data_IF_568586076518
#
_entry.id   IF_568586076518
#
_cell.length_a   1.000
_cell.length_b   1.000
_cell.length_c   1.000
_cell.angle_alpha   90.00
_cell.angle_beta   90.00
_cell.angle_gamma   90.00
#
_symmetry.space_group_name_H-M   'P 1'
#
loop_
_entity.id
_entity.type
_entity.pdbx_description
1 polymer ?
#
# COMPACT_ATOMS: atom_id res chain seq x y z
N UNK A 1 -9.48 -5.15 -31.70
CA UNK A 1 -8.46 -4.13 -32.32
C UNK A 1 -7.90 -3.70 -33.50
N UNK A 2 -7.78 -4.93 -34.36
CA UNK A 2 -7.23 -4.58 -35.64
C UNK A 2 -8.25 -3.32 -36.65
N UNK A 3 -9.70 -3.71 -36.59
CA UNK A 3 -10.65 -3.26 -37.34
C UNK A 3 -10.83 -1.41 -36.63
N UNK A 4 -10.68 -1.58 -35.22
CA UNK A 4 -11.05 -0.02 -34.79
C UNK A 4 -9.43 0.54 -35.28
N UNK A 5 -8.08 -0.11 -35.38
CA UNK A 5 -7.03 0.96 -35.92
C UNK A 5 -7.07 1.64 -37.03
N UNK A 6 -7.53 0.90 -37.44
CA UNK A 6 -7.82 1.74 -39.46
C UNK A 6 -8.67 2.81 -39.74
N UNK A 7 -10.02 2.71 -38.45
CA UNK A 7 -10.61 4.20 -38.74
C UNK A 7 -10.06 5.40 -38.34
N UNK A 8 -8.94 5.15 -37.47
CA UNK A 8 -7.95 6.49 -36.74
C UNK A 8 -9.13 7.24 -35.59
N UNK A 9 -9.34 6.47 -34.81
CA UNK A 9 -10.18 6.97 -33.83
C UNK A 9 -9.72 8.22 -33.28
N UNK A 10 -10.41 8.93 -32.25
CA UNK A 10 -9.69 10.27 -31.91
C UNK A 10 -9.46 9.46 -30.12
N UNK A 11 -9.61 8.51 -29.98
CA UNK A 11 -9.78 7.40 -28.79
C UNK A 11 -10.31 5.99 -28.92
N UNK A 12 -9.53 5.18 -28.15
CA UNK A 12 -10.40 3.65 -27.94
C UNK A 12 -10.59 3.20 -26.59
N UNK A 13 -11.66 2.64 -26.87
CA UNK A 13 -12.17 2.19 -25.46
C UNK A 13 -11.87 0.09 -25.31
N UNK A 14 -11.69 0.00 -24.14
CA UNK A 14 -11.48 -1.29 -24.14
C UNK A 14 -12.05 -1.73 -22.90
N UNK A 15 -12.90 -2.97 -22.52
CA UNK A 15 -13.86 -3.42 -21.47
C UNK A 15 -13.03 -4.68 -21.48
N UNK A 16 -12.39 -4.83 -20.15
CA UNK A 16 -11.40 -6.13 -19.84
C UNK A 16 -10.59 -6.90 -21.24
N UNK A 17 -10.08 -6.31 -21.99
CA UNK A 17 -9.88 -6.83 -23.04
C UNK A 17 -8.59 -7.88 -22.99
N UNK A 18 -8.30 -8.49 -21.96
CA UNK A 18 -7.45 -9.12 -21.70
C UNK A 18 -7.54 -10.35 -20.57
N UNK A 19 -9.11 -10.19 -19.94
CA UNK A 19 -9.54 -11.11 -18.86
C UNK A 19 -9.94 -12.57 -19.66
N UNK A 20 -9.91 -12.75 -20.73
CA UNK A 20 -10.56 -14.34 -21.04
C UNK A 20 -8.67 -14.84 -21.69
N UNK A 21 -7.79 -14.68 -20.88
CA UNK A 21 -6.08 -14.80 -21.77
C UNK A 21 -5.44 -15.39 -20.18
N UNK A 22 -5.22 -16.16 -20.76
CA UNK A 22 -4.22 -17.32 -20.02
C UNK A 22 -2.64 -16.24 -19.42
N UNK A 23 -2.09 -16.74 -17.69
CA UNK A 23 -1.31 -15.30 -17.75
C UNK A 23 -0.01 -15.06 -18.27
N UNK A 24 0.90 -16.19 -19.45
CA UNK A 24 1.95 -16.23 -20.33
C UNK A 24 1.32 -15.12 -21.17
N UNK A 25 0.11 -15.01 -21.89
CA UNK A 25 -0.43 -14.77 -23.04
C UNK A 25 -0.78 -13.08 -22.75
N UNK A 26 -1.23 -12.93 -21.16
CA UNK A 26 -1.51 -11.95 -20.87
C UNK A 26 -0.37 -10.56 -20.28
N UNK A 27 0.71 -11.10 -20.10
CA UNK A 27 2.17 -10.83 -20.03
C UNK A 27 2.42 -9.74 -21.32
N UNK A 28 2.80 -10.78 -22.33
CA UNK A 28 3.01 -10.69 -23.63
C UNK A 28 1.69 -9.43 -24.12
N UNK A 29 0.67 -9.57 -24.48
CA UNK A 29 -0.55 -8.65 -24.66
C UNK A 29 -0.41 -7.48 -24.17
N UNK A 30 -0.23 -6.70 -22.57
CA UNK A 30 0.04 -5.85 -21.96
C UNK A 30 1.02 -5.36 -22.60
N UNK A 31 2.29 -5.92 -23.12
CA UNK A 31 3.29 -5.09 -23.54
C UNK A 31 3.27 -4.83 -24.97
N UNK A 32 1.81 -5.16 -25.91
CA UNK A 32 2.23 -4.97 -27.37
C UNK A 32 1.04 -4.08 -27.33
N UNK A 33 -0.11 -3.70 -26.06
CA UNK A 33 -0.95 -2.75 -26.17
C UNK A 33 -0.21 -1.86 -25.20
N UNK A 34 0.83 -1.43 -24.47
CA UNK A 34 1.76 -0.22 -24.21
C UNK A 34 2.56 0.19 -25.53
N UNK A 35 2.89 -0.63 -26.38
CA UNK A 35 3.74 -0.05 -27.81
C UNK A 35 2.50 0.20 -28.42
N UNK A 36 1.45 -0.34 -28.62
CA UNK A 36 0.63 0.39 -30.13
C UNK A 36 0.09 1.61 -28.79
N UNK A 37 0.05 2.01 -28.06
CA UNK A 37 -0.77 2.99 -27.03
C UNK A 37 0.30 4.38 -27.83
N UNK A 38 2.03 3.94 -27.38
CA UNK A 38 2.82 5.02 -27.77
C UNK A 38 3.16 5.09 -29.59
N UNK A 39 2.41 4.52 -29.90
CA UNK A 39 2.54 4.50 -31.94
C UNK A 39 1.37 5.78 -31.98
N UNK A 40 0.09 4.93 -31.73
CA UNK A 40 -1.00 5.62 -32.04
C UNK A 40 -1.02 6.83 -31.94
N UNK A 41 -0.47 7.19 -30.07
CA UNK A 41 -0.54 8.69 -29.62
C UNK A 41 -1.98 9.06 -29.39
N UNK A 42 -2.98 7.95 -29.06
CA UNK A 42 -4.46 8.13 -29.18
C UNK A 42 -4.85 8.11 -27.95
N UNK A 43 -5.84 8.69 -27.67
CA UNK A 43 -6.26 8.11 -25.81
C UNK A 43 -7.40 7.05 -25.76
N UNK A 44 -6.39 5.91 -24.88
CA UNK A 44 -7.15 4.94 -24.59
C UNK A 44 -8.22 5.03 -22.93
N UNK A 45 -9.17 4.32 -23.21
CA UNK A 45 -9.69 4.32 -21.98
C UNK A 45 -9.86 2.88 -21.74
N UNK A 46 -9.23 2.60 -20.53
CA UNK A 46 -9.10 0.86 -20.33
C UNK A 46 -9.60 0.31 -19.14
N UNK A 47 -10.64 -0.67 -18.91
CA UNK A 47 -11.10 -0.95 -18.12
C UNK A 47 -10.56 -2.54 -17.48
N UNK A 48 -10.66 -2.28 -16.28
CA UNK A 48 -9.88 -3.81 -16.12
C UNK A 48 -9.52 -3.68 -14.23
N UNK A 49 -9.80 -5.27 -14.11
CA UNK A 49 -9.71 -5.54 -12.54
C UNK A 49 -8.45 -6.00 -12.00
N UNK A 50 -7.36 -5.86 -12.83
CA UNK A 50 -6.11 -6.41 -12.86
C UNK A 50 -5.48 -5.51 -12.23
N UNK A 51 -4.83 -5.09 -11.13
CA UNK A 51 -4.43 -4.25 -10.75
C UNK A 51 -2.79 -4.12 -11.52
N UNK A 52 -2.24 -5.06 -11.75
CA UNK A 52 -0.77 -4.91 -12.84
C UNK A 52 -1.15 -4.96 -14.29
N UNK A 53 -2.25 -4.94 -14.66
CA UNK A 53 -2.98 -4.15 -16.09
C UNK A 53 -2.93 -2.47 -15.80
N UNK A 54 -3.73 -2.09 -14.77
CA UNK A 54 -3.41 -0.92 -14.31
C UNK A 54 -2.46 0.04 -13.81
N UNK A 55 -1.47 -0.71 -13.06
CA UNK A 55 -0.37 0.32 -12.87
C UNK A 55 0.75 -0.15 -13.62
N UNK A 56 1.02 -0.77 -14.86
CA UNK A 56 1.86 -0.67 -15.92
C UNK A 56 1.69 -0.13 -17.05
N UNK A 57 -0.02 0.16 -17.38
CA UNK A 57 -0.07 0.32 -19.19
C UNK A 57 -0.71 1.75 -18.52
N UNK A 58 -0.50 2.20 -17.67
CA UNK A 58 -1.95 3.69 -17.90
C UNK A 58 -1.05 4.56 -17.54
N UNK A 59 -1.58 6.07 -17.81
CA UNK A 59 -0.52 7.26 -17.13
C UNK A 59 -1.54 7.43 -16.37
N UNK A 60 -2.71 6.85 -15.51
CA UNK A 60 -3.90 7.59 -14.69
C UNK A 60 -4.54 6.35 -14.63
N UNK A 61 -4.91 6.18 -13.35
CA UNK A 61 -5.93 4.95 -13.17
C UNK A 61 -7.31 5.97 -11.99
N UNK A 62 -8.50 5.94 -12.49
CA UNK A 62 -9.51 6.29 -11.75
C UNK A 62 -9.65 4.87 -10.85
N UNK A 63 -9.92 4.92 -9.70
CA UNK A 63 -10.21 3.90 -9.01
C UNK A 63 -12.00 4.09 -8.38
N UNK A 64 -12.54 3.14 -8.99
CA UNK A 64 -14.10 2.89 -9.13
C UNK A 64 -14.10 2.18 -7.66
N UNK A 65 -15.10 2.38 -6.88
CA UNK A 65 -15.68 1.24 -5.81
C UNK A 65 -17.23 1.88 -5.39
N UNK A 66 -17.96 0.71 -5.77
CA UNK A 66 -19.49 1.01 -5.67
C UNK A 66 -20.16 2.23 -6.60
N UNK A 67 -19.43 2.14 -7.71
CA UNK A 67 -19.85 3.08 -9.15
C UNK A 67 -19.53 4.11 -8.87
N UNK A 68 -18.91 4.53 -8.02
CA UNK A 68 -18.44 5.92 -7.79
C UNK A 68 -16.81 5.94 -7.87
N UNK A 69 -16.30 7.60 -8.74
CA UNK A 69 -14.79 7.31 -8.64
C UNK A 69 -14.48 8.38 -7.16
N UNK A 70 -13.58 7.14 -6.86
CA UNK A 70 -13.17 7.54 -5.04
C UNK A 70 -11.57 8.52 -5.60
N UNK A 71 -10.71 7.90 -6.41
CA UNK A 71 -9.60 8.57 -6.68
C UNK A 71 -9.18 8.68 -8.13
N UNK A 72 -8.77 9.61 -8.13
CA UNK A 72 -8.25 9.83 -9.73
C UNK A 72 -5.91 10.29 -9.82
N UNK A 73 -5.47 9.45 -9.76
CA UNK A 73 -4.10 9.65 -10.09
C UNK A 73 -3.41 9.26 -10.81
N UNK A 74 -2.03 9.64 -11.07
CA UNK A 74 -1.00 8.48 -11.53
C UNK A 74 -0.88 7.04 -10.92
N UNK A 75 -0.28 6.42 -11.43
CA UNK A 75 -0.25 4.80 -10.43
C UNK A 75 0.75 4.89 -9.02
N UNK A 76 1.93 5.90 -9.61
CA UNK A 76 2.65 6.14 -8.19
C UNK A 76 1.16 6.52 -7.22
N UNK A 77 0.41 7.74 -7.67
CA UNK A 77 -0.13 8.79 -6.36
C UNK A 77 -1.47 7.69 -5.95
N UNK A 78 -1.65 6.75 -6.87
CA UNK A 78 -2.85 5.82 -5.99
C UNK A 78 -2.61 4.98 -5.28
N UNK A 79 -1.17 4.57 -5.46
CA UNK A 79 -0.11 3.00 -4.36
C UNK A 79 0.15 4.01 -3.37
N UNK A 80 1.15 4.89 -3.25
CA UNK A 80 1.97 5.74 -2.27
C UNK A 80 1.08 6.82 -1.55
N UNK A 81 -0.36 7.17 -2.17
CA UNK A 81 -0.53 8.15 -1.56
C UNK A 81 -2.61 8.24 -1.92
N UNK A 82 -2.65 7.04 -1.40
CA UNK A 82 -4.29 6.75 -1.25
C UNK A 82 -5.25 7.85 -0.44
N UNK A 83 -6.26 8.42 -1.06
CA UNK A 83 -6.90 9.59 -0.17
C UNK A 83 -7.95 8.77 0.54
N UNK A 84 -8.25 7.70 0.66
CA UNK A 84 -9.51 7.01 1.18
C UNK A 84 -9.00 5.76 1.35
N UNK A 85 -9.26 4.83 2.61
CA UNK A 85 -9.31 4.03 2.69
C UNK A 85 -9.37 2.59 1.88
N UNK A 86 -10.42 2.49 1.52
CA UNK A 86 -10.74 1.66 0.92
C UNK A 86 -9.63 1.15 -0.69
N UNK A 87 -9.33 2.70 -1.23
CA UNK A 87 -8.58 2.62 -2.27
C UNK A 87 -7.15 1.67 -1.58
N UNK A 88 -6.51 2.22 -0.24
CA UNK A 88 -5.47 1.38 0.34
C UNK A 88 -5.64 0.30 0.13
N UNK A 89 -6.70 -0.26 0.29
CA UNK A 89 -6.83 -1.72 0.71
C UNK A 89 -7.32 -2.32 -0.45
N UNK A 90 -7.77 -1.72 -1.47
CA UNK A 90 -7.98 -2.14 -2.79
C UNK A 90 -6.96 -2.55 -3.86
N UNK A 91 -6.18 -1.19 -3.70
CA UNK A 91 -4.84 -1.33 -4.57
C UNK A 91 -3.63 -2.14 -3.78
N UNK A 92 -2.90 -2.94 -4.16
CA UNK A 92 -1.54 -3.92 -4.09
C UNK A 92 -2.13 -5.05 -3.60
N UNK A 93 -1.38 -6.43 -3.96
CA UNK A 93 -1.46 -7.32 -3.58
C UNK A 93 0.21 -8.03 -3.20
N UNK A 94 0.23 -8.27 -1.33
CA UNK A 94 -1.28 -8.46 -0.59
C UNK A 94 -1.62 -7.38 0.23
N UNK A 95 -2.73 -7.30 0.40
CA UNK A 95 -3.43 -6.02 0.84
C UNK A 95 -2.88 -5.31 1.72
N UNK A 96 -2.72 -4.11 2.36
CA UNK A 96 -2.12 -2.96 3.33
C UNK A 96 -2.33 -4.01 4.40
N UNK A 97 -1.29 -3.79 5.38
CA UNK A 97 -1.99 -3.92 6.73
C UNK A 97 -2.73 -2.47 7.58
N UNK A 98 -3.44 -2.59 7.97
CA UNK A 98 -4.52 -1.54 9.00
C UNK A 98 -4.19 -2.18 10.15
N UNK A 99 -3.87 -1.30 11.30
CA UNK A 99 -3.72 -1.11 12.78
C UNK A 99 -4.82 -0.24 13.05
N UNK A 100 -5.53 -0.66 13.96
CA UNK A 100 -5.97 0.23 14.95
C UNK A 100 -4.99 1.22 15.80
N UNK A 101 -5.42 2.43 15.39
CA UNK A 101 -4.32 3.52 15.95
C UNK A 101 -5.56 4.56 17.03
N UNK A 102 -5.10 5.34 17.46
CA UNK A 102 -5.56 6.29 18.20
C UNK A 102 -4.96 7.91 17.92
N UNK A 103 -5.31 9.12 17.85
CA UNK A 103 -5.09 10.46 17.49
C UNK A 103 -4.90 10.92 18.91
N UNK A 104 -4.13 11.44 19.83
CA UNK A 104 -4.14 12.12 20.94
C UNK A 104 -4.55 13.10 21.33
N UNK A 105 -5.00 13.80 22.09
CA UNK A 105 -5.78 15.40 22.60
C UNK A 105 -4.03 16.13 22.07
N UNK A 106 -2.75 15.33 22.75
CA UNK A 106 -1.87 16.80 21.92
C UNK A 106 -1.47 16.48 20.18
N UNK A 107 -2.29 16.06 20.05
CA UNK A 107 -1.90 15.21 18.27
C UNK A 107 -1.34 14.12 17.70
N UNK A 108 -0.35 13.43 19.07
CA UNK A 108 0.31 12.40 18.75
C UNK A 108 -0.46 10.85 18.40
N UNK A 109 0.26 10.49 17.64
CA UNK A 109 -0.39 9.43 17.28
C UNK A 109 0.13 7.78 18.05
N UNK A 110 -0.50 6.71 18.62
CA UNK A 110 -0.76 5.75 18.95
C UNK A 110 -0.95 4.68 18.16
N UNK A 111 -0.70 3.39 18.04
CA UNK A 111 -0.77 2.25 17.50
C UNK A 111 -0.55 0.85 19.00
N UNK A 112 -1.82 0.38 19.38
CA UNK A 112 -1.59 -0.19 20.32
C UNK A 112 -0.95 -0.18 21.67
N UNK A 113 -1.33 1.48 21.77
CA UNK A 113 -0.99 2.21 22.91
C UNK A 113 0.68 2.58 22.85
N UNK A 114 1.15 2.65 22.22
CA UNK A 114 2.63 2.87 21.75
C UNK A 114 2.72 4.13 20.56
N UNK A 115 3.29 5.13 21.07
CA UNK A 115 3.35 6.34 20.40
C UNK A 115 4.41 5.58 19.22
N UNK A 116 3.99 6.29 18.12
CA UNK A 116 4.58 5.45 16.50
C UNK A 116 5.46 6.96 16.38
N UNK A 117 5.53 8.05 16.76
CA UNK A 117 6.34 9.08 16.40
C UNK A 117 5.99 10.02 15.26
N UNK A 118 4.51 10.10 15.20
CA UNK A 118 4.02 11.18 14.32
C UNK A 118 2.95 11.83 15.08
N UNK A 119 2.48 13.00 14.07
CA UNK A 119 1.59 13.58 15.10
C UNK A 119 0.84 14.30 13.56
N UNK A 120 -0.54 14.89 14.11
CA UNK A 120 -1.02 15.64 13.35
C UNK A 120 -2.15 16.67 13.74
N UNK A 121 -2.79 17.37 12.98
CA UNK A 121 -3.32 18.49 13.43
C UNK A 121 -5.57 18.07 13.63
N UNK A 122 -5.46 16.86 13.03
CA UNK A 122 -6.65 16.40 13.15
C UNK A 122 -7.28 15.84 14.64
N UNK A 123 -8.70 15.63 15.01
CA UNK A 123 -9.35 16.07 16.23
C UNK A 123 -9.09 14.12 16.88
N UNK A 124 -8.75 14.17 18.32
CA UNK A 124 -8.41 13.20 18.88
C UNK A 124 -9.82 12.36 18.62
N UNK A 125 -9.14 11.35 18.77
CA UNK A 125 -9.77 10.11 18.26
C UNK A 125 -9.43 8.55 17.59
N UNK A 126 -10.41 7.75 17.00
CA UNK A 126 -9.72 6.53 16.62
C UNK A 126 -9.25 6.47 15.12
N UNK A 127 -8.22 6.09 14.63
CA UNK A 127 -7.85 6.29 13.54
C UNK A 127 -7.24 4.99 12.91
N UNK A 128 -7.21 4.68 11.62
CA UNK A 128 -6.16 3.56 11.02
C UNK A 128 -5.39 3.86 10.79
N UNK A 129 -4.54 3.13 11.41
CA UNK A 129 -2.47 3.30 10.57
C UNK A 129 -2.03 2.09 9.48
N UNK A 130 -2.26 2.27 8.55
CA UNK A 130 -1.90 1.61 7.13
C UNK A 130 -0.39 1.46 6.90
N UNK A 131 -0.08 0.42 6.84
CA UNK A 131 1.39 -0.10 6.15
C UNK A 131 1.19 -1.35 5.39
N UNK A 132 2.35 -0.85 4.20
CA UNK A 132 2.11 -2.04 3.29
C UNK A 132 3.30 -3.20 3.60
N UNK A 133 2.28 -4.51 3.47
CA UNK A 133 3.34 -5.65 3.55
C UNK A 133 5.60 -5.12 3.33
N UNK A 134 5.32 -4.87 2.78
CA UNK A 134 6.81 -4.72 2.02
C UNK A 134 7.53 -3.21 2.96
N UNK A 135 7.01 -2.89 3.35
CA UNK A 135 7.33 -2.04 4.36
C UNK A 135 7.03 -2.14 5.91
N UNK A 136 6.86 -3.33 5.93
CA UNK A 136 7.13 -4.26 7.54
C UNK A 136 8.01 -4.99 7.22
N UNK A 137 8.76 -4.82 8.28
CA UNK A 137 10.12 -5.56 8.70
C UNK A 137 9.97 -6.14 9.83
N UNK A 138 10.61 -7.66 10.24
CA UNK A 138 11.12 -8.22 11.08
C UNK A 138 12.16 -7.53 11.84
N UNK A 139 11.85 -7.53 12.95
CA UNK A 139 13.55 -6.51 14.10
C UNK A 139 12.48 -6.11 15.09
N UNK A 140 13.66 -5.88 16.31
CA UNK A 140 13.29 -5.19 17.58
C UNK A 140 13.30 -3.83 17.50
N UNK A 141 12.90 -2.94 18.16
CA UNK A 141 12.80 -1.44 17.92
C UNK A 141 12.20 -0.75 18.79
N UNK A 142 12.09 0.61 18.92
CA UNK A 142 11.21 1.44 19.69
C UNK A 142 9.44 1.30 18.91
N UNK A 143 8.63 0.80 19.45
CA UNK A 143 7.29 0.62 18.80
C UNK A 143 7.25 -0.59 18.22
N UNK A 144 8.20 -1.55 17.88
CA UNK A 144 7.81 -2.74 17.94
C UNK A 144 6.36 -3.30 18.45
N UNK A 145 5.93 -4.55 17.28
CA UNK A 145 4.82 -4.84 17.17
C UNK A 145 4.94 -6.50 17.37
N UNK A 146 4.86 -7.00 19.06
CA UNK A 146 5.24 -8.42 18.95
C UNK A 146 4.08 -9.28 18.68
N UNK A 147 4.22 -10.60 18.17
CA UNK A 147 3.37 -11.12 18.12
C UNK A 147 3.80 -12.90 17.16
N UNK A 148 3.11 -13.82 17.26
CA UNK A 148 3.20 -14.98 16.54
C UNK A 148 2.81 -15.71 15.08
N UNK A 149 4.03 -15.78 14.38
CA UNK A 149 3.99 -16.58 13.14
C UNK A 149 2.66 -17.08 12.81
N UNK A 150 2.08 -17.43 12.26
CA UNK A 150 0.60 -18.28 12.04
C UNK A 150 0.75 -18.75 10.42
N UNK A 151 1.65 -18.48 9.72
CA UNK A 151 1.68 -18.77 8.15
C UNK A 151 2.60 -18.27 7.64
N UNK A 152 3.45 -18.69 6.64
CA UNK A 152 4.66 -18.64 5.74
C UNK A 152 3.72 -18.67 4.09
N UNK A 153 4.10 -17.87 3.72
CA UNK A 153 3.84 -18.04 2.64
C UNK A 153 5.06 -17.79 1.10
N UNK A 154 5.55 -18.75 0.44
CA UNK A 154 7.41 -18.76 -0.08
C UNK A 154 6.83 -18.81 -1.65
N UNK A 155 6.77 -17.78 -2.27
CA UNK A 155 6.14 -17.57 -3.98
C UNK A 155 7.61 -17.65 -4.80
N UNK A 156 8.96 -18.38 -4.50
CA UNK A 156 10.21 -18.10 -5.13
C UNK A 156 11.02 -17.21 -5.14
N UNK A 157 10.65 -15.77 -5.30
CA UNK A 157 11.72 -14.57 -5.46
C UNK A 157 10.56 -13.45 -4.27
N UNK A 158 9.80 -14.18 -3.53
CA UNK A 158 9.65 -13.32 -2.23
C UNK A 158 8.83 -14.56 -1.52
N UNK A 159 8.44 -13.75 -0.21
CA UNK A 159 8.20 -14.79 1.15
C UNK A 159 7.11 -13.56 2.08
N UNK A 160 6.27 -14.07 2.04
CA UNK A 160 5.40 -13.53 3.02
C UNK A 160 5.19 -14.18 4.67
N UNK A 161 5.22 -13.23 5.33
CA UNK A 161 5.13 -13.98 7.04
C UNK A 161 3.54 -12.81 7.36
N UNK A 162 2.79 -14.16 7.62
CA UNK A 162 1.87 -13.83 8.56
C UNK A 162 1.92 -13.71 10.30
N UNK A 163 1.81 -12.74 10.67
CA UNK A 163 2.26 -12.57 11.91
C UNK A 163 0.56 -12.02 12.95
N UNK A 164 -0.02 -13.28 14.07
CA UNK A 164 -0.94 -12.79 14.48
C UNK A 164 -0.65 -12.33 15.76
N UNK A 165 -1.56 -10.95 16.11
CA UNK A 165 -0.94 -9.85 17.42
C UNK A 165 -2.27 -9.72 17.82
N UNK A 166 -2.03 -9.49 19.15
CA UNK A 166 -3.09 -9.27 19.77
C UNK A 166 -3.90 -8.04 19.54
N UNK A 167 -5.51 -8.73 20.16
CA UNK A 167 -5.62 -6.77 19.62
C UNK A 167 -6.12 -7.33 18.28
N UNK A 168 -5.59 -7.25 17.01
CA UNK A 168 -5.78 -7.41 15.94
C UNK A 168 -6.24 -8.66 15.17
N UNK A 169 -7.38 -8.49 14.46
CA UNK A 169 -7.81 -9.50 13.83
C UNK A 169 -7.64 -10.10 13.33
N UNK A 170 -6.90 -9.47 11.98
CA UNK A 170 -6.70 -10.17 11.08
C UNK A 170 -4.95 -10.25 11.08
N UNK A 171 -4.13 -11.24 10.58
CA UNK A 171 -2.91 -11.37 10.78
C UNK A 171 -1.99 -10.30 9.90
N UNK A 172 -1.44 -9.70 10.66
CA UNK A 172 -0.08 -8.93 9.99
C UNK A 172 0.78 -9.45 9.32
N UNK A 173 1.07 -8.94 7.71
CA UNK A 173 1.88 -9.19 7.15
C UNK A 173 3.46 -8.25 7.23
N UNK A 174 4.08 -9.23 6.38
CA UNK A 174 5.47 -8.54 6.36
C UNK A 174 6.48 -9.56 5.16
N UNK A 175 6.70 -8.29 3.77
CA UNK A 175 7.41 -9.10 2.82
C UNK A 175 8.65 -9.31 3.43
N UNK A 176 9.14 -10.35 3.13
CA UNK A 176 10.82 -10.98 3.04
C UNK A 176 11.31 -11.48 2.27
N UNK A 177 12.58 -11.09 2.87
CA UNK A 177 13.61 -11.56 1.45
C UNK A 177 13.75 -13.12 1.71
N UNK A 178 12.89 -14.04 0.52
CA UNK A 178 13.32 -15.87 0.69
C UNK A 178 14.63 -16.15 0.75
N UNK A 179 15.53 -15.72 0.29
CA UNK A 179 17.22 -16.18 0.88
C UNK A 179 17.64 -15.87 2.18
N UNK A 180 16.68 -15.00 2.86
CA UNK A 180 17.17 -15.05 4.37
C UNK A 180 16.84 -16.15 4.81
N UNK A 181 17.01 -16.51 6.11
CA UNK A 181 16.29 -17.34 6.77
C UNK A 181 14.95 -16.98 7.74
N UNK A 182 13.79 -17.78 6.92
CA UNK A 182 12.37 -17.18 7.53
C UNK A 182 12.26 -17.94 8.87
N UNK A 183 11.19 -17.11 9.39
CA UNK A 183 10.61 -17.81 11.29
C UNK A 183 10.06 -19.02 11.00
N UNK A 184 10.53 -19.78 12.27
CA UNK A 184 9.13 -20.82 12.01
C UNK A 184 7.79 -20.50 12.33
N UNK A 185 6.92 -21.44 11.86
CA UNK A 185 5.61 -21.01 12.36
C UNK A 185 5.32 -21.40 13.82
N UNK A 186 4.93 -20.27 14.63
CA UNK A 186 4.77 -20.90 16.10
C UNK A 186 5.64 -19.90 16.92
N UNK A 187 6.79 -19.72 16.37
CA UNK A 187 7.88 -18.38 16.66
C UNK A 187 7.29 -17.01 17.07
N UNK A 188 7.92 -16.59 18.00
CA UNK A 188 7.73 -15.41 18.58
C UNK A 188 8.33 -14.21 17.29
N UNK A 189 7.70 -13.46 17.03
CA UNK A 189 8.65 -12.36 16.22
C UNK A 189 8.10 -10.94 16.76
N UNK A 190 8.98 -9.86 15.94
CA UNK A 190 8.85 -8.29 16.17
C UNK A 190 8.36 -7.98 14.93
N UNK A 191 7.77 -6.91 15.06
CA UNK A 191 7.67 -6.23 13.62
C UNK A 191 7.51 -4.99 13.53
N UNK A 192 8.40 -4.38 13.18
CA UNK A 192 8.27 -2.84 12.83
C UNK A 192 8.13 -1.95 10.98
N UNK A 193 8.23 -0.57 11.61
CA UNK A 193 8.27 0.15 10.23
C UNK A 193 8.70 1.46 10.08
N UNK A 194 8.86 2.02 9.19
CA UNK A 194 9.15 3.11 10.06
C UNK A 194 8.20 4.19 9.37
N UNK A 195 8.16 5.23 10.52
CA UNK A 195 6.81 6.44 10.70
C UNK A 195 6.46 6.88 9.22
N UNK A 196 7.57 6.99 8.16
CA UNK A 196 7.14 7.72 6.74
C UNK A 196 6.45 6.67 6.29
N UNK A 197 6.28 4.99 5.96
CA UNK A 197 5.68 4.11 5.61
C UNK A 197 4.13 3.98 5.74
N UNK A 198 4.24 5.05 7.39
CA UNK A 198 2.45 4.81 7.45
C UNK A 198 1.37 6.10 6.68
N UNK A 199 0.02 5.24 6.67
CA UNK A 199 -0.63 6.10 6.02
C UNK A 199 -1.85 5.76 6.96
N UNK A 200 -2.14 7.12 7.35
CA UNK A 200 -3.22 7.85 8.72
C UNK A 200 -4.58 7.91 8.19
N UNK A 201 -5.50 7.03 8.74
CA UNK A 201 -7.35 7.31 8.27
C UNK A 201 -8.03 7.65 9.27
N UNK A 202 -8.79 8.31 9.33
CA UNK A 202 -9.88 8.73 10.04
C UNK A 202 -10.98 7.60 10.26
N UNK A 203 -12.13 7.74 10.98
CA UNK A 203 -12.89 6.92 11.14
C UNK A 203 -13.86 6.69 9.83
N UNK A 204 -14.12 8.09 9.29
CA UNK A 204 -14.69 7.61 7.63
C UNK A 204 -13.97 7.20 6.23
N UNK A 205 -12.49 7.03 7.31
CA UNK A 205 -11.48 6.65 5.63
C UNK A 205 -11.21 7.36 5.14
N UNK A 206 -10.92 8.34 5.36
CA UNK A 206 -10.31 9.84 4.84
C UNK A 206 -8.96 9.69 5.24
N UNK A 207 -7.83 10.06 4.83
CA UNK A 207 -6.23 10.74 4.62
C UNK A 207 -6.58 11.67 5.33
N UNK A 208 -5.66 11.49 6.46
CA UNK A 208 -5.42 12.42 7.52
C UNK A 208 -3.63 12.47 7.00
N UNK A 209 -3.15 14.15 7.01
CA UNK A 209 -2.13 14.52 6.59
C UNK A 209 -1.38 14.78 8.57
N UNK A 210 -0.04 13.97 8.37
CA UNK A 210 0.69 13.68 9.61
C UNK A 210 1.72 14.73 9.01
N UNK A 211 2.58 15.11 10.49
CA UNK A 211 4.61 15.44 10.31
C UNK A 211 4.90 14.48 10.91
N UNK A 212 6.15 13.97 10.32
CA UNK A 212 6.82 13.48 11.02
C UNK A 212 7.07 14.47 12.38
N UNK A 213 7.97 13.62 13.28
CA UNK A 213 8.19 14.00 15.07
C UNK A 213 9.28 15.19 14.70
N UNK A 214 9.06 16.33 15.25
CA UNK A 214 10.56 17.49 14.84
C UNK A 214 11.59 16.66 15.78
N UNK A 215 12.65 16.25 15.41
CA UNK A 215 13.63 15.91 16.35
C UNK A 215 14.25 16.94 17.43
N UNK A 216 13.57 16.67 18.06
CA UNK A 216 14.04 17.19 19.75
C UNK A 216 15.80 17.23 19.45
N UNK A 217 15.69 18.76 19.18
CA UNK A 217 17.96 18.70 19.36
C UNK A 217 18.22 18.02 20.48
N UNK A 218 19.50 17.74 20.10
CA UNK A 218 20.46 17.33 20.86
C UNK A 218 21.04 18.66 21.58
N UNK A 219 20.17 18.92 23.11
CA UNK A 219 20.48 20.33 23.84
C UNK A 219 22.29 19.72 23.94
N UNK A 220 23.13 20.67 23.23
CA UNK A 220 24.75 20.14 23.12
C UNK A 220 24.62 21.18 24.53
N UNK A 221 24.82 20.28 25.92
CA UNK A 221 25.53 20.36 27.28
C UNK A 221 27.08 20.88 26.51
N UNK A 222 27.25 22.36 26.50
CA UNK A 222 28.45 23.26 26.80
C UNK A 222 28.99 22.55 28.16
N UNK A 223 29.65 21.65 28.31
CA UNK A 223 30.89 21.83 29.65
C UNK A 223 31.44 22.89 29.27
N UNK A 224 31.05 24.10 30.45
CA UNK A 224 32.42 24.75 30.91
C UNK A 224 33.11 24.15 31.50
N UNK A 225 34.76 24.06 31.22
CA UNK A 225 35.64 23.91 32.37
C UNK A 225 36.91 24.04 32.04
#
# INVERSE_FOLDING_TARGET
VGRAIVRQPLGFLFDEPLSNLDAKLRVHMRTELAQLHRQLKATFVYVTHDQAEAMTMSSRIAVMIEGHIVQVGTPAEVYENPRDIRVAEFVGSPKINALPGVIRDDGGLEVLGRPIGLSTSAAAGRCSVCVRPERMELGAGPGAISGSVVHLEHLGSEAFVHVKVDRIDLPLLARLNPDRQLPAIGSSVHLTYSANAARIFDVAGKRIDVAAPVRSGRVLEQAVG
#
